data_IF_257345861680
#
_entry.id   IF_257345861680
#
_cell.length_a   1.000
_cell.length_b   1.000
_cell.length_c   1.000
_cell.angle_alpha   90.00
_cell.angle_beta   90.00
_cell.angle_gamma   90.00
#
_symmetry.space_group_name_H-M   'P 1'
#
loop_
_entity.id
_entity.type
_entity.pdbx_description
1 polymer ?
#
# COMPACT_ATOMS: atom_id res chain seq x y z
N UNK A 1 12.09 8.81 13.90
CA UNK A 1 11.89 8.44 15.06
C UNK A 1 10.26 9.74 15.53
N UNK A 2 10.07 11.11 14.65
CA UNK A 2 8.86 11.59 15.05
C UNK A 2 7.65 11.04 13.94
N UNK A 3 7.68 10.94 12.79
CA UNK A 3 7.01 10.41 11.77
C UNK A 3 6.40 9.02 12.50
N UNK A 4 7.34 8.35 13.17
CA UNK A 4 6.78 6.95 13.39
C UNK A 4 5.23 6.94 14.64
N UNK A 5 5.93 8.24 15.37
CA UNK A 5 4.85 8.50 16.50
C UNK A 5 3.61 8.92 16.29
N UNK A 6 3.25 9.92 15.22
CA UNK A 6 1.67 10.16 14.94
C UNK A 6 1.14 9.08 14.30
N UNK A 7 1.96 8.10 13.72
CA UNK A 7 0.95 6.63 12.75
C UNK A 7 0.63 6.19 13.90
N UNK A 8 0.44 5.62 14.82
CA UNK A 8 0.03 4.59 15.96
C UNK A 8 -1.23 5.56 16.80
N UNK A 9 -1.24 6.54 16.32
CA UNK A 9 -2.48 7.73 17.12
C UNK A 9 -3.89 7.92 15.85
N UNK A 10 -4.66 8.09 16.71
CA UNK A 10 -5.74 8.85 16.09
C UNK A 10 -5.99 10.41 15.87
N UNK A 11 -6.13 10.56 14.77
CA UNK A 11 -6.01 12.72 14.53
C UNK A 11 -6.38 12.99 15.90
N UNK A 12 -6.22 14.03 15.74
CA UNK A 12 -6.90 14.95 17.40
C UNK A 12 -7.94 15.70 17.36
N UNK A 13 -8.15 15.96 15.99
CA UNK A 13 -9.79 16.39 15.34
C UNK A 13 -10.18 16.01 15.02
N UNK A 14 -11.59 15.41 15.89
CA UNK A 14 -12.96 14.68 15.56
C UNK A 14 -12.37 12.95 16.13
N UNK A 15 -11.85 12.40 17.05
CA UNK A 15 -11.15 11.06 17.42
C UNK A 15 -12.33 10.19 17.54
N UNK A 16 -13.52 10.40 18.02
CA UNK A 16 -14.80 9.97 17.74
C UNK A 16 -15.51 9.50 16.69
N UNK A 17 -15.20 10.02 15.59
CA UNK A 17 -16.02 9.79 14.21
C UNK A 17 -14.92 8.90 13.45
N UNK A 18 -13.36 9.06 13.80
CA UNK A 18 -12.57 7.68 13.33
C UNK A 18 -12.38 6.34 14.01
N UNK A 19 -12.70 6.71 15.33
CA UNK A 19 -12.66 5.39 16.22
C UNK A 19 -13.84 4.60 15.89
N UNK A 20 -15.50 5.39 15.52
CA UNK A 20 -16.47 5.35 15.17
C UNK A 20 -16.58 4.10 14.10
N UNK A 21 -15.96 5.46 13.19
CA UNK A 21 -15.60 4.11 11.79
C UNK A 21 -14.85 2.87 11.87
N UNK A 22 -13.87 2.77 12.57
CA UNK A 22 -13.33 1.66 13.09
C UNK A 22 -13.85 0.35 13.12
N UNK A 23 -14.17 0.65 14.38
CA UNK A 23 -15.47 0.00 15.44
C UNK A 23 -16.63 -0.39 14.23
N UNK A 24 -17.25 0.63 13.78
CA UNK A 24 -18.21 -0.17 13.00
C UNK A 24 -17.68 -1.16 12.21
N UNK A 25 -16.65 -1.10 10.99
CA UNK A 25 -16.16 -1.66 10.39
C UNK A 25 -15.47 -3.30 10.92
N UNK A 26 -15.06 -3.06 12.37
CA UNK A 26 -14.43 -4.31 13.21
C UNK A 26 -15.83 -5.46 13.94
N UNK A 27 -17.03 -4.35 14.27
CA UNK A 27 -18.25 -4.85 13.97
C UNK A 27 -19.07 -5.92 12.76
N UNK A 28 -18.96 -4.61 11.64
CA UNK A 28 -19.41 -5.77 10.50
C UNK A 28 -18.49 -6.88 10.24
N UNK A 29 -16.85 -6.96 10.14
CA UNK A 29 -16.17 -7.99 9.75
C UNK A 29 -16.66 -9.27 10.60
N UNK A 30 -16.64 -8.97 12.33
CA UNK A 30 -17.17 -10.46 13.11
C UNK A 30 -18.39 -10.64 12.76
N UNK A 31 -19.18 -9.96 12.82
CA UNK A 31 -21.04 -10.32 12.43
C UNK A 31 -20.58 -11.07 10.59
N UNK A 32 -20.32 -10.44 9.72
CA UNK A 32 -20.19 -10.83 8.17
C UNK A 32 -19.08 -12.35 8.29
N UNK A 33 -18.29 -12.43 8.99
CA UNK A 33 -17.65 -13.78 9.21
C UNK A 33 -18.38 -14.94 9.45
N UNK A 34 -18.93 -14.29 11.02
CA UNK A 34 -19.91 -15.44 11.43
C UNK A 34 -20.85 -15.83 11.13
N UNK A 35 -21.80 -14.87 10.11
CA UNK A 35 -23.00 -15.27 9.15
C UNK A 35 -22.54 -16.13 8.67
N UNK A 36 -20.90 -15.70 7.35
CA UNK A 36 -20.49 -16.54 6.04
C UNK A 36 -19.75 -17.83 6.79
N UNK A 37 -19.46 -18.12 7.94
CA UNK A 37 -18.91 -19.50 8.39
C UNK A 37 -20.25 -20.05 8.52
N UNK A 38 -21.22 -19.74 9.23
CA UNK A 38 -22.45 -20.17 9.57
C UNK A 38 -23.22 -21.08 8.13
N UNK A 39 -23.29 -20.23 7.16
CA UNK A 39 -23.37 -19.94 5.45
C UNK A 39 -22.65 -21.36 5.17
N UNK A 40 -22.04 -21.19 5.45
CA UNK A 40 -20.30 -22.15 4.60
C UNK A 40 -20.66 -23.56 4.93
N UNK A 41 -21.37 -23.38 5.88
CA UNK A 41 -21.28 -25.19 6.94
C UNK A 41 -20.29 -25.02 8.08
N UNK A 42 -19.71 -23.88 8.63
CA UNK A 42 -18.19 -24.25 8.53
C UNK A 42 -17.99 -24.89 10.29
N UNK A 43 -19.20 -25.49 10.95
CA UNK A 43 -19.64 -25.99 11.85
C UNK A 43 -20.18 -27.01 12.23
N UNK A 44 -20.80 -27.84 10.69
CA UNK A 44 -21.50 -28.89 10.58
C UNK A 44 -20.28 -30.13 10.00
N UNK A 45 -19.37 -30.17 10.21
CA UNK A 45 -18.14 -31.46 10.08
C UNK A 45 -17.28 -31.57 11.06
N UNK A 46 -16.47 -32.36 11.33
CA UNK A 46 -15.63 -32.90 12.39
C UNK A 46 -13.98 -32.22 12.24
N UNK A 47 -13.09 -32.66 12.70
CA UNK A 47 -11.86 -31.79 12.61
C UNK A 47 -11.63 -31.09 11.11
N UNK A 48 -11.11 -30.20 10.90
CA UNK A 48 -10.02 -29.89 9.86
C UNK A 48 -9.41 -30.43 8.69
N UNK A 49 -10.43 -31.26 8.32
CA UNK A 49 -9.40 -32.11 7.69
C UNK A 49 -9.04 -31.51 6.24
N UNK A 50 -7.65 -30.95 6.14
CA UNK A 50 -7.41 -30.44 4.84
C UNK A 50 -5.63 -30.93 4.19
N UNK A 51 -5.33 -30.79 2.96
CA UNK A 51 -4.31 -31.46 2.60
C UNK A 51 -2.97 -30.82 2.89
N UNK A 52 -2.20 -31.27 2.70
CA UNK A 52 -0.70 -31.18 2.99
C UNK A 52 -0.46 -29.70 1.69
N UNK A 53 -1.35 -29.65 0.65
CA UNK A 53 -0.93 -28.58 0.14
C UNK A 53 -1.59 -27.18 0.30
N UNK A 54 -2.52 -27.34 1.81
CA UNK A 54 -3.35 -26.21 2.21
C UNK A 54 -2.23 -25.36 3.02
N UNK A 55 -1.64 -26.58 4.04
CA UNK A 55 -0.56 -26.00 4.90
C UNK A 55 0.73 -25.46 4.26
N UNK A 56 0.89 -26.10 2.86
CA UNK A 56 1.77 -25.32 2.11
C UNK A 56 1.20 -23.97 1.66
N UNK A 57 0.34 -23.68 1.50
CA UNK A 57 -0.38 -22.73 0.46
C UNK A 57 -0.39 -21.22 2.03
N UNK A 58 -1.33 -22.04 2.57
CA UNK A 58 -1.55 -20.96 4.24
C UNK A 58 0.46 -20.75 4.53
N UNK A 59 0.77 -21.78 4.62
CA UNK A 59 2.63 -21.14 5.12
C UNK A 59 3.10 -20.44 4.30
N UNK A 60 3.03 -20.52 2.85
CA UNK A 60 3.48 -19.48 2.09
C UNK A 60 2.89 -18.12 1.61
N UNK A 61 1.86 -18.18 2.29
CA UNK A 61 0.65 -16.84 2.36
C UNK A 61 1.72 -16.01 3.93
N UNK A 62 1.87 -17.01 4.95
CA UNK A 62 2.79 -16.12 5.82
C UNK A 62 4.47 -15.61 5.77
N UNK A 63 4.80 -16.93 4.94
CA UNK A 63 6.08 -15.81 4.16
C UNK A 63 6.43 -15.07 3.34
N UNK A 64 5.19 -15.43 2.72
CA UNK A 64 5.51 -14.01 1.48
C UNK A 64 5.24 -12.55 2.26
N UNK A 65 4.90 -12.45 3.87
CA UNK A 65 4.54 -11.31 4.67
C UNK A 65 5.95 -11.63 5.67
N UNK A 66 6.89 -12.21 5.34
CA UNK A 66 8.32 -12.04 6.44
C UNK A 66 9.00 -11.00 6.06
N UNK A 67 9.37 -10.17 4.87
CA UNK A 67 9.94 -9.38 3.91
C UNK A 67 8.80 -8.09 3.75
N UNK A 68 8.53 -7.78 4.33
CA UNK A 68 7.44 -6.18 4.34
C UNK A 68 8.80 -5.49 3.25
N UNK A 69 8.40 -5.21 2.47
CA UNK A 69 9.35 -4.39 1.66
C UNK A 69 8.87 -3.05 2.02
N UNK A 70 9.50 -1.85 2.00
CA UNK A 70 9.19 -0.32 2.16
C UNK A 70 8.91 0.30 0.78
N UNK A 71 7.89 0.29 0.83
CA UNK A 71 7.35 1.36 -0.46
C UNK A 71 7.28 3.04 0.10
N UNK A 72 8.11 3.46 -0.99
CA UNK A 72 8.54 4.48 -0.80
C UNK A 72 7.86 5.74 0.32
N UNK A 73 8.52 6.25 1.26
CA UNK A 73 7.88 7.50 2.09
C UNK A 73 7.01 7.79 2.91
N UNK A 74 5.96 7.30 1.86
CA UNK A 74 4.47 7.16 2.21
C UNK A 74 3.78 6.03 3.24
N UNK A 75 4.16 5.89 4.06
CA UNK A 75 3.33 4.40 4.79
C UNK A 75 2.09 3.83 4.61
N UNK A 76 1.50 4.78 3.58
CA UNK A 76 0.10 4.49 3.40
C UNK A 76 -0.43 4.01 2.48
N UNK A 77 0.55 3.37 1.53
CA UNK A 77 -0.15 2.62 0.94
C UNK A 77 -0.38 1.15 1.41
N UNK A 78 -2.03 0.94 0.74
CA UNK A 78 -2.42 -0.46 1.86
C UNK A 78 -1.63 -1.83 1.23
N UNK A 79 -0.26 -2.04 1.73
CA UNK A 79 0.50 -3.32 1.60
C UNK A 79 0.32 -3.60 0.41
N UNK A 80 1.05 -3.50 -0.47
CA UNK A 80 2.07 -4.85 -1.69
C UNK A 80 1.95 -5.96 -1.15
N UNK A 81 1.23 -6.72 -0.29
CA UNK A 81 1.61 -8.04 0.65
C UNK A 81 1.20 -8.82 -0.67
N UNK A 82 1.97 -9.68 -0.82
CA UNK A 82 1.76 -11.15 -1.81
C UNK A 82 0.90 -11.95 -1.45
N UNK A 83 0.31 -11.82 -0.12
CA UNK A 83 -0.44 -12.79 0.55
C UNK A 83 -1.88 -13.30 -0.31
N UNK A 84 -2.15 -12.11 -1.29
CA UNK A 84 -3.31 -11.93 -1.55
C UNK A 84 -3.98 -12.98 -2.49
N UNK A 85 -2.82 -13.28 -3.31
CA UNK A 85 -2.62 -14.76 -4.29
C UNK A 85 -3.34 -15.89 -3.44
N UNK A 86 -2.06 -16.37 -2.36
CA UNK A 86 -2.66 -17.44 -1.40
C UNK A 86 -3.65 -17.46 -1.04
N UNK A 87 -4.24 -16.71 -0.61
CA UNK A 87 -5.56 -16.23 0.28
C UNK A 87 -6.69 -16.55 -0.60
N UNK A 88 -6.85 -15.75 -1.92
CA UNK A 88 -7.84 -15.74 -2.78
C UNK A 88 -7.58 -17.56 -3.37
N UNK A 89 -6.55 -18.10 -3.69
CA UNK A 89 -6.39 -19.69 -4.02
C UNK A 89 -7.29 -20.39 -2.65
N UNK A 90 -6.89 -20.18 -1.84
CA UNK A 90 -7.09 -20.82 -0.60
C UNK A 90 -8.89 -20.98 -0.38
N UNK A 91 -8.79 -19.57 -0.61
CA UNK A 91 -10.71 -19.75 -0.14
C UNK A 91 -11.19 -20.44 -1.72
N UNK A 92 -10.93 -20.30 -2.95
CA UNK A 92 -11.49 -20.80 -3.83
C UNK A 92 -11.27 -22.54 -3.70
N UNK A 93 -10.34 -23.39 -2.99
CA UNK A 93 -9.71 -24.45 -3.46
C UNK A 93 -10.39 -24.70 -2.20
N UNK A 94 -10.09 -24.35 -0.70
CA UNK A 94 -10.45 -25.05 0.33
C UNK A 94 -11.83 -24.64 1.03
N UNK A 95 -12.32 -23.18 0.82
CA UNK A 95 -13.56 -22.47 1.30
C UNK A 95 -12.92 -21.57 2.22
N UNK A 96 -14.08 -20.76 2.66
CA UNK A 96 -13.67 -19.31 3.28
C UNK A 96 -13.08 -19.63 4.63
N UNK A 97 -13.71 -20.23 5.84
CA UNK A 97 -13.03 -20.56 6.92
C UNK A 97 -11.15 -21.00 6.91
N UNK A 98 -10.79 -21.54 6.49
CA UNK A 98 -9.62 -21.62 5.97
C UNK A 98 -8.51 -20.68 5.16
N UNK A 99 -9.55 -19.85 4.56
CA UNK A 99 -8.73 -18.59 3.79
C UNK A 99 -8.66 -17.57 4.95
N UNK A 100 -9.79 -17.60 5.87
CA UNK A 100 -10.34 -16.50 6.82
C UNK A 100 -8.74 -17.00 8.00
N UNK A 101 -8.71 -18.27 8.32
CA UNK A 101 -7.53 -18.32 8.88
C UNK A 101 -6.20 -17.90 8.39
N UNK A 102 -5.72 -18.60 7.40
CA UNK A 102 -4.61 -17.93 6.42
C UNK A 102 -4.26 -16.38 6.71
N UNK A 103 -5.35 -15.62 6.22
CA UNK A 103 -4.96 -14.39 6.73
C UNK A 103 -4.98 -13.83 7.30
N UNK A 104 -5.88 -14.40 8.57
CA UNK A 104 -5.21 -13.92 10.29
C UNK A 104 -4.22 -13.84 10.23
N UNK A 105 -3.52 -15.03 10.41
CA UNK A 105 -2.14 -15.63 10.58
C UNK A 105 -1.35 -14.55 9.80
N UNK A 106 -1.33 -14.55 8.74
CA UNK A 106 -0.37 -13.27 7.63
C UNK A 106 -0.67 -12.21 8.14
N UNK A 107 -1.46 -11.53 8.02
CA UNK A 107 -1.87 -10.33 8.66
C UNK A 107 -1.21 -10.01 10.28
N UNK A 108 -1.31 -10.87 11.39
CA UNK A 108 -1.11 -10.31 12.23
C UNK A 108 0.32 -10.44 12.36
N UNK A 109 1.16 -11.57 11.55
CA UNK A 109 2.67 -11.14 11.65
C UNK A 109 2.84 -9.95 11.02
N UNK A 110 2.39 -9.67 9.93
CA UNK A 110 2.79 -8.56 9.34
C UNK A 110 2.62 -7.21 10.55
N UNK A 111 1.59 -7.14 10.97
CA UNK A 111 1.17 -6.21 11.98
C UNK A 111 2.49 -6.36 13.37
N UNK A 112 2.37 -7.98 13.67
CA UNK A 112 3.84 -7.48 14.77
C UNK A 112 4.97 -7.30 14.59
N UNK A 113 5.66 -7.41 13.03
CA UNK A 113 6.81 -6.92 12.38
C UNK A 113 7.03 -5.46 12.58
N UNK A 114 5.85 -4.79 11.76
CA UNK A 114 5.62 -2.92 12.01
C UNK A 114 5.76 -2.78 13.13
N UNK A 115 5.18 -3.10 14.34
CA UNK A 115 5.24 -2.54 15.54
C UNK A 115 4.20 -1.94 15.53
N UNK A 116 2.75 -2.04 14.50
CA UNK A 116 2.17 -1.28 15.10
C UNK A 116 0.97 -1.30 15.88
N UNK A 117 0.60 -0.31 16.04
CA UNK A 117 -0.24 -0.26 17.67
C UNK A 117 -1.96 -1.23 17.50
N UNK A 118 -2.00 -1.87 18.65
CA UNK A 118 -3.23 -2.82 18.75
C UNK A 118 -4.51 -2.44 17.79
N UNK A 119 -5.01 -1.20 17.86
CA UNK A 119 -6.16 -0.69 17.10
C UNK A 119 -6.04 -0.81 15.42
N UNK A 120 -4.43 -0.42 15.18
CA UNK A 120 -4.35 -0.80 13.91
C UNK A 120 -4.22 -2.19 13.07
N UNK A 121 -4.01 -2.81 14.56
CA UNK A 121 -4.02 -4.46 13.95
C UNK A 121 -5.50 -4.74 13.60
N UNK A 122 -6.17 -4.33 14.84
CA UNK A 122 -7.93 -4.56 14.73
C UNK A 122 -8.48 -3.88 13.50
N UNK A 123 -8.39 -2.51 12.76
CA UNK A 123 -8.77 -2.38 11.92
C UNK A 123 -8.52 -3.02 10.32
N UNK A 124 -7.03 -3.75 10.63
CA UNK A 124 -6.07 -4.25 9.24
C UNK A 124 -6.84 -5.59 9.09
N UNK A 125 -7.04 -6.30 10.62
CA UNK A 125 -7.87 -7.35 10.27
C UNK A 125 -9.27 -7.79 10.15
N UNK A 126 -10.08 -6.62 10.84
CA UNK A 126 -11.09 -6.27 10.03
C UNK A 126 -11.41 -5.97 8.45
N UNK A 127 -10.90 -5.26 7.96
CA UNK A 127 -10.93 -4.76 6.77
C UNK A 127 -10.86 -5.87 5.57
N UNK A 128 -9.59 -6.97 5.94
CA UNK A 128 -9.53 -7.69 5.47
C UNK A 128 -10.49 -9.21 5.86
N UNK A 129 -10.65 -8.94 6.71
CA UNK A 129 -12.03 -9.91 7.04
C UNK A 129 -13.61 -9.43 6.51
N UNK A 130 -13.02 -8.52 6.09
CA UNK A 130 -15.03 -7.90 5.40
C UNK A 130 -14.53 -7.99 4.27
N UNK A 131 -13.56 -7.69 3.37
CA UNK A 131 -13.02 -7.71 2.08
C UNK A 131 -13.40 -9.48 1.29
N UNK A 132 -12.58 -10.56 2.33
CA UNK A 132 -13.27 -11.56 2.27
C UNK A 132 -14.54 -12.19 2.50
N UNK A 133 -15.34 -11.88 3.49
CA UNK A 133 -16.74 -12.34 2.86
C UNK A 133 -17.16 -11.62 2.03
N UNK A 134 -17.22 -10.11 1.64
CA UNK A 134 -17.45 -10.26 -0.05
C UNK A 134 -17.45 -10.91 -0.99
N UNK A 135 -15.74 -10.62 -1.14
CA UNK A 135 -15.59 -11.99 -2.26
C UNK A 135 -15.88 -13.31 -1.91
N UNK A 136 -16.43 -14.17 -1.10
CA UNK A 136 -17.02 -15.41 -0.80
C UNK A 136 -18.59 -15.31 -1.72
N UNK A 137 -19.09 -13.88 -1.09
CA UNK A 137 -20.55 -14.01 -1.60
C UNK A 137 -20.74 -13.76 -2.95
N UNK A 138 -19.29 -13.00 -3.92
CA UNK A 138 -19.45 -12.74 -4.79
C UNK A 138 -19.34 -14.57 -5.75
N UNK A 139 -18.42 -15.09 -5.01
CA UNK A 139 -17.52 -15.95 -5.34
C UNK A 139 -18.61 -17.32 -5.63
N UNK A 140 -19.82 -17.77 -4.52
CA UNK A 140 -20.95 -18.21 -4.59
C UNK A 140 -22.10 -17.62 -5.30
N UNK A 141 -22.42 -16.51 -5.48
CA UNK A 141 -23.28 -16.46 -6.41
C UNK A 141 -23.00 -16.53 -7.69
N UNK A 142 -21.75 -16.52 -8.16
CA UNK A 142 -21.38 -17.05 -9.53
C UNK A 142 -21.14 -18.50 -9.47
N UNK A 143 -20.52 -18.93 -9.13
CA UNK A 143 -19.81 -20.60 -9.14
C UNK A 143 -20.69 -21.19 -8.44
N UNK A 144 -21.81 -20.79 -7.64
CA UNK A 144 -22.28 -22.09 -7.06
C UNK A 144 -22.16 -22.82 -5.89
N UNK A 145 -21.42 -22.39 -5.30
CA UNK A 145 -21.09 -22.49 -3.88
C UNK A 145 -20.38 -24.12 -3.69
N UNK A 146 -19.68 -24.28 -5.13
CA UNK A 146 -18.67 -25.59 -5.39
C UNK A 146 -17.57 -24.94 -5.07
N UNK A 147 -16.27 -26.09 -4.76
CA UNK A 147 -15.13 -25.62 -5.09
C UNK A 147 -14.35 -25.58 -6.04
N UNK A 148 -12.74 -24.94 -6.50
CA UNK A 148 -12.77 -24.91 -7.65
C UNK A 148 -12.72 -26.33 -8.50
N UNK A 149 -12.53 -26.77 -9.28
CA UNK A 149 -12.70 -27.66 -10.53
C UNK A 149 -11.86 -27.13 -12.16
N UNK A 150 -11.64 -25.72 -12.11
CA UNK A 150 -11.14 -25.00 -13.12
C UNK A 150 -12.14 -24.61 -14.36
N UNK A 151 -13.45 -24.60 -14.08
CA UNK A 151 -14.82 -24.39 -15.36
C UNK A 151 -14.41 -22.78 -15.78
N UNK A 152 -14.83 -22.78 -16.74
CA UNK A 152 -14.33 -20.80 -17.31
C UNK A 152 -15.55 -20.13 -16.18
N UNK A 153 -17.16 -20.67 -15.58
CA UNK A 153 -17.67 -20.07 -14.96
C UNK A 153 -16.75 -19.99 -13.58
N UNK A 154 -16.12 -20.76 -12.96
CA UNK A 154 -15.44 -20.77 -12.34
C UNK A 154 -14.06 -19.81 -12.00
N UNK A 155 -14.03 -19.55 -12.87
CA UNK A 155 -12.35 -18.54 -13.43
C UNK A 155 -13.27 -17.23 -13.80
N UNK A 156 -14.38 -16.97 -13.86
CA UNK A 156 -14.89 -15.45 -13.80
C UNK A 156 -15.30 -15.64 -12.61
N UNK A 157 -16.03 -16.22 -11.65
CA UNK A 157 -16.13 -16.32 -10.22
C UNK A 157 -14.65 -15.49 -9.46
N UNK A 158 -13.92 -16.13 -9.56
CA UNK A 158 -12.46 -15.65 -8.87
C UNK A 158 -12.12 -14.48 -9.64
N UNK A 159 -12.39 -14.26 -10.51
CA UNK A 159 -11.30 -12.45 -10.91
C UNK A 159 -12.40 -11.42 -10.49
N UNK A 160 -13.97 -11.96 -10.37
CA UNK A 160 -14.99 -10.97 -9.98
C UNK A 160 -15.19 -11.01 -8.43
N UNK A 161 -14.44 -11.94 -7.52
CA UNK A 161 -14.43 -12.24 -6.04
C UNK A 161 -12.88 -11.56 -6.00
N UNK A 162 -11.73 -11.52 -6.63
CA UNK A 162 -11.22 -10.57 -6.21
C UNK A 162 -10.61 -9.10 -6.17
N UNK A 163 -11.60 -9.00 -7.80
CA UNK A 163 -11.63 -7.36 -7.79
C UNK A 163 -12.92 -7.01 -6.81
N UNK A 164 -13.47 -7.40 -6.05
CA UNK A 164 -14.81 -6.96 -5.45
C UNK A 164 -13.88 -6.84 -3.60
N UNK A 165 -12.88 -7.98 -3.76
CA UNK A 165 -12.32 -8.11 -2.26
C UNK A 165 -11.03 -6.77 -2.65
N UNK A 166 -10.97 -6.51 -3.54
CA UNK A 166 -10.18 -5.22 -3.31
C UNK A 166 -10.70 -3.77 -3.94
N UNK A 167 -11.88 -4.05 -4.55
CA UNK A 167 -12.67 -2.78 -4.29
C UNK A 167 -12.47 -2.15 -2.81
N UNK A 168 -13.59 -3.28 -2.65
CA UNK A 168 -13.97 -3.07 -0.41
C UNK A 168 -12.46 -2.60 0.23
N UNK A 169 -11.45 -3.77 -0.16
CA UNK A 169 -10.66 -3.35 0.68
C UNK A 169 -9.92 -1.66 0.58
N UNK A 170 -10.03 -1.11 -0.59
CA UNK A 170 -9.08 0.22 -0.95
C UNK A 170 -10.30 1.10 -0.30
N UNK A 171 -11.93 1.21 -0.79
CA UNK A 171 -12.93 2.13 0.10
C UNK A 171 -13.09 2.24 1.57
N UNK A 172 -12.46 0.94 2.07
CA UNK A 172 -12.34 1.06 3.69
C UNK A 172 -10.51 1.56 3.75
N UNK A 173 -10.13 1.28 3.49
CA UNK A 173 -8.34 2.19 3.92
C UNK A 173 -9.06 3.52 3.30
N UNK A 174 -9.30 3.68 2.06
CA UNK A 174 -9.53 5.05 2.00
C UNK A 174 -10.62 6.17 2.78
N UNK A 175 -11.59 5.42 3.00
CA UNK A 175 -12.67 5.86 3.89
C UNK A 175 -11.88 6.26 5.42
N UNK A 176 -11.50 4.98 6.12
CA UNK A 176 -10.40 5.89 7.53
C UNK A 176 -9.43 7.07 6.83
N UNK A 177 -8.84 6.67 5.96
CA UNK A 177 -7.93 8.06 5.39
C UNK A 177 -8.16 9.47 5.18
N UNK A 178 -9.17 9.45 4.42
CA UNK A 178 -10.34 10.57 3.95
C UNK A 178 -10.66 10.57 5.54
N UNK A 179 -10.84 10.27 6.81
CA UNK A 179 -11.57 10.79 8.24
C UNK A 179 -10.01 11.73 9.18
N UNK A 180 -8.85 11.17 8.27
CA UNK A 180 -8.00 12.01 8.88
C UNK A 180 -6.99 12.85 7.86
N UNK A 181 -6.96 13.11 6.83
CA UNK A 181 -6.72 14.22 5.98
C UNK A 181 -7.38 15.11 5.23
N UNK A 182 -8.78 14.98 5.41
CA UNK A 182 -10.30 15.94 4.92
C UNK A 182 -10.21 15.28 3.40
N UNK A 183 -8.92 14.93 2.80
CA UNK A 183 -9.42 14.57 1.50
C UNK A 183 -10.67 14.06 1.05
N UNK A 184 -11.55 13.52 -0.04
CA UNK A 184 -12.50 13.25 -0.14
C UNK A 184 -11.93 11.12 -0.51
N UNK A 185 -12.53 10.18 0.25
CA UNK A 185 -12.37 9.05 -0.03
C UNK A 185 -12.35 8.61 -1.40
N UNK A 186 -12.91 9.19 -2.28
CA UNK A 186 -13.11 8.93 -3.40
C UNK A 186 -11.65 9.20 -4.40
N UNK A 187 -11.44 10.34 -4.51
CA UNK A 187 -9.92 10.60 -4.65
C UNK A 187 -9.15 9.61 -4.11
N UNK A 188 -8.43 9.47 -2.71
CA UNK A 188 -7.62 8.82 -2.27
C UNK A 188 -8.16 7.26 -2.94
N UNK A 189 -9.27 6.66 -2.61
CA UNK A 189 -9.36 5.13 -3.44
C UNK A 189 -8.31 4.82 -4.93
N UNK A 190 -9.13 6.07 -5.74
CA UNK A 190 -8.68 6.38 -7.01
C UNK A 190 -7.12 6.36 -7.15
N UNK A 191 -6.62 7.48 -6.71
CA UNK A 191 -5.11 7.75 -6.80
C UNK A 191 -4.26 6.23 -6.63
N UNK A 192 -4.83 5.49 -5.80
CA UNK A 192 -4.50 4.35 -4.92
C UNK A 192 -4.82 2.85 -6.06
N UNK A 193 -5.27 3.22 -6.75
CA UNK A 193 -5.97 1.91 -7.74
C UNK A 193 -5.24 2.40 -9.14
N UNK A 194 -4.79 3.57 -9.48
CA UNK A 194 -4.10 4.09 -10.28
C UNK A 194 -2.96 3.89 -10.44
N UNK A 195 -2.51 4.04 -8.87
CA UNK A 195 -0.88 3.14 -8.92
C UNK A 195 -0.59 1.91 -8.35
N UNK A 196 -1.89 1.42 -8.27
CA UNK A 196 -1.74 -0.21 -7.69
C UNK A 196 -2.06 -1.10 -8.70
N UNK A 197 -3.48 -0.95 -9.75
CA UNK A 197 -3.91 -1.75 -10.16
C UNK A 197 -2.94 -3.19 -11.03
N UNK A 198 -1.54 -2.60 -11.59
CA UNK A 198 -1.04 -3.78 -12.20
C UNK A 198 -1.05 -4.96 -11.30
N UNK A 199 -0.62 -4.20 -10.15
CA UNK A 199 0.13 -5.16 -9.24
C UNK A 199 -1.31 -6.08 -8.92
N UNK A 200 -2.38 -5.46 -8.84
CA UNK A 200 -3.48 -6.40 -8.08
C UNK A 200 -3.91 -7.38 -9.10
N UNK A 201 -4.53 -6.65 -10.63
CA UNK A 201 -4.56 -7.59 -11.50
C UNK A 201 -4.00 -8.86 -11.40
N UNK A 202 -2.89 -8.45 -11.89
CA UNK A 202 -1.66 -9.91 -11.70
C UNK A 202 -1.76 -10.75 -10.41
N UNK A 203 -2.04 -10.32 -9.13
CA UNK A 203 -2.29 -11.35 -8.05
C UNK A 203 -3.43 -11.84 -8.28
N UNK A 204 -4.59 -11.50 -8.76
CA UNK A 204 -5.83 -12.01 -8.79
C UNK A 204 -6.07 -12.86 -9.84
N UNK A 205 -4.93 -12.55 -11.38
CA UNK A 205 -4.71 -13.68 -12.55
C UNK A 205 -3.66 -14.41 -12.25
N UNK A 206 -2.55 -14.51 -11.04
CA UNK A 206 -2.25 -15.90 -10.67
C UNK A 206 -3.03 -17.14 -9.71
N UNK A 207 -3.86 -16.63 -8.85
CA UNK A 207 -4.76 -17.12 -7.74
C UNK A 207 -5.58 -18.51 -8.66
N UNK A 208 -5.98 -18.31 -9.78
CA UNK A 208 -6.54 -19.46 -10.33
C UNK A 208 -5.75 -20.35 -10.71
N UNK A 209 -4.25 -19.97 -11.27
CA UNK A 209 -3.25 -20.88 -11.48
C UNK A 209 -2.62 -21.69 -10.29
N UNK A 210 -2.85 -21.24 -9.09
CA UNK A 210 -2.27 -21.66 -7.70
C UNK A 210 -3.07 -22.72 -7.17
N UNK A 211 -4.75 -22.40 -7.60
CA UNK A 211 -5.60 -23.22 -6.97
C UNK A 211 -5.58 -24.61 -7.90
N UNK A 212 -5.54 -24.42 -9.18
CA UNK A 212 -5.60 -25.39 -10.07
C UNK A 212 -3.92 -26.58 -9.46
N UNK A 213 -3.25 -25.40 -9.16
CA UNK A 213 -1.68 -26.23 -8.50
C UNK A 213 -1.51 -26.81 -7.38
N UNK A 214 -2.47 -26.33 -6.30
CA UNK A 214 -3.18 -26.88 -5.29
C UNK A 214 -3.81 -28.40 -5.06
N UNK A 215 -4.92 -28.27 -6.35
CA UNK A 215 -5.84 -29.61 -6.51
C UNK A 215 -5.30 -30.45 -6.67
N UNK A 216 -3.67 -30.46 -8.04
CA UNK A 216 -3.11 -30.67 -8.90
C UNK A 216 -2.21 -31.96 -7.96
N UNK A 217 -1.55 -31.63 -7.10
CA UNK A 217 -0.25 -31.63 -6.38
C UNK A 217 0.46 -30.33 -5.31
N UNK A 218 1.10 -31.20 -4.39
CA UNK A 218 1.38 -29.76 -3.59
C UNK A 218 2.78 -29.48 -3.57
N UNK A 219 3.50 -29.89 -4.33
CA UNK A 219 4.88 -29.79 -5.03
C UNK A 219 4.55 -28.41 -6.14
N UNK A 220 3.73 -28.61 -6.70
CA UNK A 220 3.10 -27.58 -7.53
C UNK A 220 2.89 -26.56 -7.35
N UNK A 221 2.53 -25.92 -5.67
CA UNK A 221 1.96 -25.00 -4.89
C UNK A 221 3.77 -24.46 -4.63
N UNK A 222 4.66 -25.18 -3.98
CA UNK A 222 6.08 -24.58 -3.60
C UNK A 222 6.98 -24.25 -4.97
N UNK A 223 6.26 -25.33 -6.43
CA UNK A 223 7.49 -24.75 -7.42
C UNK A 223 6.52 -23.28 -8.06
N UNK A 224 5.44 -22.57 -7.40
CA UNK A 224 4.90 -21.73 -7.68
C UNK A 224 5.29 -20.31 -6.94
N UNK A 225 5.83 -20.48 -5.69
CA UNK A 225 6.57 -19.94 -4.96
C UNK A 225 7.25 -18.93 -6.00
N UNK A 226 8.53 -19.57 -6.49
CA UNK A 226 9.91 -19.01 -7.24
C UNK A 226 9.22 -17.74 -8.18
N UNK A 227 8.04 -18.25 -9.31
CA UNK A 227 8.06 -17.31 -10.06
C UNK A 227 6.50 -15.72 -9.53
N UNK A 228 5.80 -16.62 -8.52
CA UNK A 228 4.99 -15.50 -7.94
C UNK A 228 5.94 -14.30 -7.41
N UNK A 229 7.04 -14.97 -6.93
CA UNK A 229 8.27 -13.96 -5.90
C UNK A 229 8.76 -12.89 -6.76
N UNK A 230 9.57 -13.85 -7.97
CA UNK A 230 9.88 -13.04 -9.29
C UNK A 230 9.15 -11.84 -9.72
N UNK A 231 8.33 -12.29 -10.02
CA UNK A 231 7.13 -11.20 -10.78
C UNK A 231 7.19 -10.11 -9.99
N UNK A 232 6.34 -10.51 -8.50
CA UNK A 232 7.00 -9.30 -7.35
C UNK A 232 8.09 -8.66 -7.31
N UNK A 233 9.32 -9.32 -7.21
CA UNK A 233 10.71 -8.66 -7.13
C UNK A 233 10.66 -7.27 -8.64
N UNK A 234 9.98 -7.88 -10.09
CA UNK A 234 10.24 -7.23 -10.92
C UNK A 234 9.46 -5.61 -11.19
N UNK A 235 7.98 -6.44 -10.27
CA UNK A 235 6.65 -4.97 -10.47
C UNK A 235 7.57 -4.02 -9.08
N UNK A 236 7.77 -4.64 -8.32
CA UNK A 236 8.93 -3.55 -7.01
C UNK A 236 10.06 -2.85 -7.76
N UNK A 237 11.05 -3.60 -8.28
CA UNK A 237 12.04 -2.75 -8.97
C UNK A 237 11.64 -1.83 -9.94
N UNK A 238 9.94 -1.95 -11.23
CA UNK A 238 10.56 -0.79 -11.81
C UNK A 238 9.21 0.09 -11.11
N UNK A 239 8.69 0.03 -9.78
CA UNK A 239 8.05 0.70 -9.08
C UNK A 239 9.53 1.68 -8.46
N UNK A 240 10.60 1.07 -8.13
CA UNK A 240 11.18 1.69 -7.45
C UNK A 240 12.17 2.62 -8.52
N UNK A 241 12.26 1.94 -9.47
CA UNK A 241 12.66 2.80 -10.81
C UNK A 241 11.89 4.12 -10.92
N UNK A 242 10.42 4.05 -11.32
CA UNK A 242 9.37 5.17 -11.23
C UNK A 242 9.69 6.40 -10.02
N UNK A 243 10.06 5.67 -9.12
CA UNK A 243 10.30 6.91 -7.88
C UNK A 243 12.05 7.75 -7.67
N UNK A 244 12.73 6.63 -8.32
CA UNK A 244 14.29 7.03 -8.69
C UNK A 244 13.93 8.13 -9.58
N UNK A 245 13.13 8.00 -10.47
CA UNK A 245 13.12 9.23 -11.24
C UNK A 245 12.04 10.53 -10.48
N UNK A 246 12.02 10.48 -9.78
CA UNK A 246 11.44 12.05 -8.91
C UNK A 246 12.64 12.94 -8.37
N UNK A 247 13.73 11.78 -8.18
CA UNK A 247 15.35 12.84 -8.10
C UNK A 247 15.76 13.30 -9.71
N UNK A 248 16.88 14.41 -9.45
CA UNK A 248 17.18 15.00 -10.60
C UNK A 248 18.29 14.55 -10.79
N UNK A 249 18.56 13.37 -11.89
CA UNK A 249 20.41 12.51 -12.51
C UNK A 249 21.50 13.54 -12.20
N UNK A 250 21.45 14.53 -12.51
CA UNK A 250 22.65 15.80 -12.17
C UNK A 250 23.03 16.33 -10.78
N UNK A 251 22.02 16.52 -9.95
CA UNK A 251 22.22 17.18 -8.99
C UNK A 251 21.94 16.09 -7.65
N UNK A 252 21.17 15.37 -7.46
CA UNK A 252 20.79 14.34 -6.98
C UNK A 252 19.53 14.61 -5.92
N UNK A 253 19.14 15.70 -6.24
CA UNK A 253 17.99 16.33 -5.33
C UNK A 253 17.06 16.15 -5.80
N UNK A 254 15.66 16.53 -5.22
CA UNK A 254 14.13 16.60 -5.56
C UNK A 254 14.18 16.66 -7.16
N UNK A 255 13.38 16.22 -8.49
CA UNK A 255 13.20 16.63 -9.64
C UNK A 255 11.65 17.09 -8.86
N UNK A 256 10.91 18.21 -10.23
CA UNK A 256 9.96 18.74 -10.12
C UNK A 256 8.98 17.93 -9.71
N UNK A 257 8.50 16.72 -10.14
CA UNK A 257 7.87 15.54 -9.45
C UNK A 257 7.98 15.34 -8.11
N UNK A 258 9.05 14.88 -8.03
CA UNK A 258 9.55 14.91 -6.60
C UNK A 258 9.21 15.76 -5.58
N UNK A 259 9.57 17.16 -5.58
CA UNK A 259 9.42 18.42 -5.33
C UNK A 259 7.78 18.48 -4.72
N UNK A 260 6.83 18.21 -5.63
CA UNK A 260 5.08 18.66 -5.63
C UNK A 260 4.61 17.44 -4.78
N UNK A 261 5.01 16.28 -4.50
CA UNK A 261 4.99 15.03 -3.78
C UNK A 261 4.97 14.94 -2.80
N UNK A 262 6.21 16.22 -2.11
CA UNK A 262 6.43 16.43 -1.32
C UNK A 262 5.46 18.16 -0.54
N UNK A 263 5.71 18.69 -1.38
CA UNK A 263 4.79 19.87 -0.75
C UNK A 263 3.64 19.05 -0.48
N UNK A 264 2.92 18.31 -1.62
CA UNK A 264 1.34 17.92 -1.17
C UNK A 264 1.23 17.05 0.20
N UNK A 265 2.28 16.43 0.58
CA UNK A 265 2.72 15.85 2.13
C UNK A 265 2.45 16.49 2.90
N UNK A 266 3.36 17.57 2.76
CA UNK A 266 3.69 19.13 4.13
C UNK A 266 2.22 19.73 4.05
N UNK A 267 1.34 19.93 3.06
CA UNK A 267 -0.40 20.37 3.28
C UNK A 267 -0.46 19.62 3.56
N UNK A 268 -0.57 18.95 3.43
CA UNK A 268 -1.73 17.50 4.26
C UNK A 268 -1.42 17.51 5.67
N UNK A 269 -0.09 17.71 6.03
CA UNK A 269 0.25 17.86 7.62
C UNK A 269 -0.08 18.88 7.97
N UNK A 270 0.51 20.17 7.65
CA UNK A 270 0.22 21.37 7.90
C UNK A 270 -1.53 21.77 8.14
N UNK A 271 -2.34 21.22 7.37
CA UNK A 271 -4.03 21.30 7.54
C UNK A 271 -4.35 20.45 8.86
N UNK A 272 -4.07 19.37 9.02
CA UNK A 272 -3.69 18.56 10.11
C UNK A 272 -3.53 19.40 11.61
N UNK A 273 -1.83 20.26 11.70
CA UNK A 273 -1.69 20.66 12.57
C UNK A 273 -2.15 22.02 12.67
N UNK A 274 -2.80 22.80 12.01
CA UNK A 274 -2.92 24.09 11.66
C UNK A 274 -1.63 24.93 11.44
N UNK A 275 -0.41 24.84 10.82
CA UNK A 275 0.73 25.32 10.66
C UNK A 275 0.68 26.03 9.24
N UNK A 276 2.04 26.85 8.72
CA UNK A 276 2.03 27.10 7.29
C UNK A 276 3.05 26.34 6.89
N UNK A 277 2.72 25.79 5.64
CA UNK A 277 3.82 25.33 4.80
C UNK A 277 3.91 26.80 3.64
N UNK A 278 5.91 26.96 3.51
CA UNK A 278 6.22 27.96 2.74
C UNK A 278 7.34 26.95 1.50
N UNK A 279 7.15 27.95 0.57
CA UNK A 279 7.86 27.40 -0.48
C UNK A 279 8.18 28.94 -0.95
N UNK A 280 10.01 28.26 -1.55
CA UNK A 280 10.22 29.42 -2.20
C UNK A 280 11.00 28.52 -3.40
N UNK A 281 10.97 29.48 -4.25
CA UNK A 281 11.51 28.93 -5.80
C UNK A 281 12.71 30.22 -5.99
N UNK A 282 14.06 29.65 -6.70
CA UNK A 282 15.21 30.07 -6.35
C UNK A 282 15.60 29.82 -7.78
N UNK A 283 16.01 30.94 -8.71
CA UNK A 283 16.48 31.13 -10.02
C UNK A 283 17.85 31.53 -9.60
N UNK A 284 18.79 31.17 -10.76
CA UNK A 284 20.39 31.56 -10.77
C UNK A 284 20.55 32.53 -11.90
N UNK A 285 20.50 33.88 -11.11
CA UNK A 285 21.07 34.99 -12.02
C UNK A 285 22.11 35.13 -12.93
N UNK A 286 21.93 35.03 -14.21
CA UNK A 286 22.93 34.71 -15.16
C UNK A 286 23.48 33.49 -15.82
N UNK A 287 22.33 32.47 -15.38
CA UNK A 287 23.49 30.95 -15.49
C UNK A 287 23.79 30.49 -16.76
N UNK A 288 22.66 31.32 -18.03
CA UNK A 288 22.83 31.16 -19.23
C UNK A 288 24.25 31.76 -19.62
N UNK A 289 24.63 32.66 -19.07
CA UNK A 289 26.10 33.55 -19.47
C UNK A 289 27.31 32.82 -18.79
N UNK A 290 26.88 32.00 -18.06
CA UNK A 290 28.15 31.38 -17.74
C UNK A 290 28.17 29.71 -18.32
N UNK A 291 27.07 29.09 -19.07
CA UNK A 291 26.78 28.38 -20.19
C UNK A 291 27.57 28.53 -21.26
N UNK A 292 27.46 30.13 -21.88
CA UNK A 292 27.47 30.86 -22.92
C UNK A 292 29.10 30.64 -22.94
N UNK A 293 29.49 31.18 -21.80
CA UNK A 293 31.39 31.64 -21.91
C UNK A 293 32.04 30.36 -21.34
N UNK A 294 31.68 29.31 -20.80
CA UNK A 294 32.53 28.61 -19.67
C UNK A 294 31.77 26.75 -20.47
N UNK A 295 31.34 26.55 -21.19
CA UNK A 295 30.18 25.50 -21.68
C UNK A 295 29.31 24.61 -20.56
N UNK A 296 28.76 24.46 -21.16
CA UNK A 296 27.49 23.17 -20.71
C UNK A 296 27.90 22.30 -19.29
N UNK A 297 29.55 21.69 -19.49
CA UNK A 297 30.14 21.02 -18.57
C UNK A 297 30.10 21.50 -17.32
N UNK A 298 30.64 23.16 -17.33
CA UNK A 298 31.01 24.07 -16.25
C UNK A 298 29.82 24.55 -15.33
N UNK A 299 28.61 24.61 -16.29
CA UNK A 299 27.20 25.36 -15.65
C UNK A 299 27.15 23.96 -14.97
N UNK A 300 27.00 22.61 -15.40
CA UNK A 300 26.44 21.19 -14.54
C UNK A 300 27.50 21.08 -13.59
N UNK A 301 28.50 21.56 -13.46
CA UNK A 301 29.55 21.49 -12.27
C UNK A 301 29.10 22.37 -10.94
N UNK A 302 28.20 23.49 -11.78
CA UNK A 302 27.94 24.79 -10.67
C UNK A 302 26.83 24.42 -10.09
N UNK A 303 25.69 23.38 -10.68
CA UNK A 303 24.83 23.27 -10.57
C UNK A 303 25.38 22.16 -9.27
N UNK A 304 26.00 21.25 -9.57
CA UNK A 304 26.15 20.21 -8.43
C UNK A 304 26.58 20.67 -7.24
N UNK A 305 27.36 21.89 -7.53
CA UNK A 305 28.13 22.31 -6.53
C UNK A 305 26.97 23.06 -5.33
N UNK A 306 26.44 23.74 -6.10
CA UNK A 306 25.31 24.34 -5.45
C UNK A 306 24.23 23.83 -4.39
N UNK A 307 23.86 22.18 -5.61
CA UNK A 307 22.97 21.47 -4.83
C UNK A 307 23.77 20.79 -3.21
N UNK A 308 24.91 20.71 -3.73
CA UNK A 308 25.87 20.34 -2.12
C UNK A 308 25.45 21.38 -1.06
N UNK A 309 25.83 22.58 -1.28
CA UNK A 309 25.84 23.70 -0.70
C UNK A 309 24.84 23.53 -0.11
N UNK A 310 23.79 23.88 -0.86
CA UNK A 310 22.22 23.73 -0.26
C UNK A 310 21.71 22.13 0.70
N UNK A 311 22.70 21.27 0.96
CA UNK A 311 22.23 20.14 1.37
C UNK A 311 23.00 19.91 2.93
N UNK A 312 24.60 20.86 2.78
CA UNK A 312 25.34 20.19 3.64
C UNK A 312 24.96 20.85 4.84
N UNK A 313 23.84 21.81 5.03
CA UNK A 313 23.34 22.37 6.67
C UNK A 313 21.55 22.41 6.57
N UNK A 314 21.42 21.54 5.73
CA UNK A 314 19.72 21.40 5.76
C UNK A 314 18.96 21.17 6.61
N UNK A 315 18.19 21.99 7.14
CA UNK A 315 17.26 21.62 8.59
C UNK A 315 16.72 20.59 8.44
N UNK A 316 15.76 19.74 9.76
CA UNK A 316 15.20 19.01 9.31
C UNK A 316 13.86 19.33 9.11
N UNK A 317 13.50 18.91 8.49
CA UNK A 317 11.99 19.12 8.05
C UNK A 317 11.93 19.89 6.78
N UNK A 318 12.81 20.93 6.25
CA UNK A 318 13.16 21.22 5.17
C UNK A 318 13.40 20.06 3.84
N UNK A 319 13.21 20.77 2.81
CA UNK A 319 13.23 19.94 1.48
C UNK A 319 13.88 20.31 -0.01
N UNK A 320 14.51 19.87 -0.27
CA UNK A 320 15.08 20.94 -1.54
C UNK A 320 15.11 19.94 -2.88
N UNK A 321 14.59 20.55 -3.94
CA UNK A 321 14.54 20.19 -5.33
C UNK A 321 15.21 21.33 -6.55
N UNK A 322 15.77 20.54 -7.73
CA UNK A 322 16.15 21.10 -8.79
C UNK A 322 14.97 21.56 -9.38
N UNK A 323 14.13 22.01 -10.19
CA UNK A 323 13.07 21.93 -10.89
C UNK A 323 13.29 21.66 -12.51
N UNK A 324 14.82 22.09 -12.62
CA UNK A 324 15.53 22.07 -14.01
C UNK A 324 15.62 23.28 -14.56
N UNK A 325 16.96 23.01 -15.28
CA UNK A 325 17.54 24.22 -16.14
C UNK A 325 18.32 25.04 -15.11
N UNK A 326 18.44 26.08 -14.26
CA UNK A 326 18.47 27.18 -13.30
C UNK A 326 17.41 27.28 -11.66
N UNK A 327 16.75 26.53 -11.88
CA UNK A 327 15.81 26.21 -10.86
C UNK A 327 15.86 25.81 -9.56
N UNK A 328 15.79 25.71 -8.71
CA UNK A 328 16.09 25.39 -7.35
C UNK A 328 14.69 25.94 -6.57
N UNK A 329 14.27 24.67 -5.73
CA UNK A 329 12.90 25.23 -4.74
C UNK A 329 13.25 24.48 -3.71
N UNK A 330 12.59 24.40 -2.61
CA UNK A 330 12.49 24.46 -1.39
C UNK A 330 11.43 24.58 -0.56
N UNK A 331 10.93 23.55 0.08
CA UNK A 331 10.33 23.68 1.14
C UNK A 331 9.78 23.27 2.81
N UNK A 332 9.35 23.90 3.67
CA UNK A 332 9.46 23.79 5.14
C UNK A 332 8.13 23.55 5.24
N UNK A 333 7.89 23.13 6.94
CA UNK A 333 7.07 23.11 7.53
C UNK A 333 6.90 23.62 9.03
N UNK A 334 6.13 23.98 9.49
CA UNK A 334 6.21 24.33 11.18
C UNK A 334 6.60 26.06 11.29
N UNK A 335 6.25 26.63 9.94
CA UNK A 335 6.42 28.47 10.28
C UNK A 335 5.23 28.39 11.80
N UNK A 336 6.01 28.27 12.62
CA UNK A 336 5.21 29.20 14.14
C UNK A 336 4.89 30.65 13.72
N UNK A 337 4.00 31.17 13.43
CA UNK A 337 3.33 32.95 12.88
C UNK A 337 4.88 33.61 12.62
N UNK A 338 5.35 33.94 11.88
CA UNK A 338 6.98 34.69 11.26
C UNK A 338 6.87 35.81 12.28
N UNK A 339 7.71 35.23 12.57
CA UNK A 339 8.36 35.98 14.33
C UNK A 339 9.85 35.33 14.41
N UNK A 340 10.52 35.21 13.28
CA UNK A 340 11.83 34.76 13.54
C UNK A 340 12.24 35.60 12.50
N UNK A 341 13.13 36.58 12.67
CA UNK A 341 13.72 37.50 11.56
C UNK A 341 14.63 37.02 11.11
N UNK A 342 15.41 36.74 10.17
CA UNK A 342 16.82 36.25 9.18
C UNK A 342 18.03 36.47 9.80
#
# INVERSE_FOLDING_TARGET
MATTLMRNTAPREHPGRYYGFTSAVAVLAIVGAGFTAVRAGAFDGGAFDVPFAFWLTAGLAVIAELRPTRWGGLWMSPIASIYLVYVLATMVTWGFLPALIAQSAAMSLLVAQIHASGWRMVFNLSQQGLALCVAWFVWNGIAGGTTWNGDAIELIAVFAAGTSWMLTSTALVAGRQSLRTGRPWRELALDWLKSEWALRATQIAIAPILATAAMSSWWLVAASAIPIFSVYRILQTAADREREADHDPLTGLLNRKGFQEVVDGKLADAAETKTAVAVLILDLDRFADVNSALGHEVGDQLLVELAKRFTTDKPPGKEIAHLGGDEFAFVWSELDGMTDPM
#
